data_IF_784473726908
#
_entry.id   IF_784473726908
#
_cell.length_a   1.000
_cell.length_b   1.000
_cell.length_c   1.000
_cell.angle_alpha   90.00
_cell.angle_beta   90.00
_cell.angle_gamma   90.00
#
_symmetry.space_group_name_H-M   'P 1'
#
loop_
_entity.id
_entity.type
_entity.pdbx_description
1 polymer ?
#
# COMPACT_ATOMS: atom_id res chain seq x y z
N UNK A 1 21.81 -20.04 -16.87
CA UNK A 1 20.64 -19.73 -16.87
C UNK A 1 19.78 -20.39 -17.58
N UNK A 2 20.43 -21.16 -18.78
CA UNK A 2 19.84 -21.45 -20.16
C UNK A 2 18.98 -22.47 -19.13
N UNK A 3 19.85 -23.49 -18.21
CA UNK A 3 19.18 -24.75 -18.02
C UNK A 3 18.16 -25.03 -17.15
N UNK A 4 18.52 -23.49 -15.87
CA UNK A 4 17.05 -23.06 -15.24
C UNK A 4 15.98 -22.72 -16.25
N UNK A 5 16.05 -22.07 -17.01
CA UNK A 5 14.68 -21.64 -17.84
C UNK A 5 14.41 -23.10 -18.41
N UNK A 6 15.64 -24.01 -18.99
CA UNK A 6 14.95 -24.98 -20.04
C UNK A 6 13.98 -25.93 -18.65
N UNK A 7 14.64 -26.24 -17.89
CA UNK A 7 13.68 -26.70 -16.35
C UNK A 7 12.04 -26.09 -15.97
N UNK A 8 12.40 -24.60 -16.11
CA UNK A 8 10.99 -23.75 -15.49
C UNK A 8 9.86 -24.67 -17.05
N UNK A 9 10.54 -24.34 -18.33
CA UNK A 9 9.22 -24.69 -19.43
C UNK A 9 8.33 -25.99 -19.17
N UNK A 10 8.87 -26.85 -18.36
CA UNK A 10 8.39 -28.11 -18.18
C UNK A 10 6.76 -27.52 -17.49
N UNK A 11 6.89 -26.46 -17.09
CA UNK A 11 5.77 -25.73 -16.49
C UNK A 11 4.67 -24.42 -17.58
N UNK A 12 5.40 -24.58 -18.16
CA UNK A 12 4.77 -23.76 -19.39
C UNK A 12 3.47 -24.45 -20.33
N UNK A 13 2.38 -23.93 -19.84
CA UNK A 13 1.07 -24.66 -20.94
C UNK A 13 1.45 -24.98 -22.32
N UNK A 14 0.74 -25.97 -22.62
CA UNK A 14 0.76 -25.96 -24.10
C UNK A 14 -0.64 -26.13 -25.03
N UNK A 15 -0.97 -25.99 -26.07
CA UNK A 15 -2.04 -25.79 -26.99
C UNK A 15 -2.19 -27.20 -26.81
N UNK A 16 -3.47 -27.72 -27.85
CA UNK A 16 -3.57 -28.89 -28.44
C UNK A 16 -2.83 -29.41 -29.56
N UNK A 17 -2.03 -28.28 -30.17
CA UNK A 17 -1.25 -28.64 -31.31
C UNK A 17 0.40 -28.70 -30.67
N UNK A 18 0.30 -28.79 -29.74
CA UNK A 18 1.91 -29.07 -28.56
C UNK A 18 2.49 -27.85 -28.36
N UNK A 19 2.31 -26.47 -29.04
CA UNK A 19 2.69 -24.84 -28.99
C UNK A 19 2.65 -24.58 -27.71
N UNK A 20 4.19 -23.94 -27.13
CA UNK A 20 4.17 -23.12 -26.10
C UNK A 20 2.99 -22.01 -26.24
N UNK A 21 2.09 -21.69 -24.68
CA UNK A 21 1.86 -20.68 -24.55
C UNK A 21 2.72 -19.68 -23.52
N UNK A 22 3.46 -18.67 -24.11
CA UNK A 22 4.28 -17.85 -22.89
C UNK A 22 3.39 -17.48 -21.99
N UNK A 23 4.18 -17.62 -20.39
CA UNK A 23 3.33 -16.78 -19.35
C UNK A 23 4.48 -16.09 -18.87
N UNK A 24 4.41 -15.03 -18.04
CA UNK A 24 4.98 -14.17 -17.78
C UNK A 24 5.97 -14.95 -16.29
N UNK A 25 7.23 -14.74 -16.36
CA UNK A 25 8.23 -15.28 -15.45
C UNK A 25 8.83 -13.85 -14.63
N UNK A 26 8.52 -13.87 -13.37
CA UNK A 26 8.86 -12.89 -12.51
C UNK A 26 10.62 -12.92 -11.89
N UNK A 27 11.03 -11.86 -11.84
CA UNK A 27 12.37 -11.73 -11.08
C UNK A 27 12.59 -10.15 -11.04
N UNK A 28 14.08 -10.50 -10.13
CA UNK A 28 14.70 -9.25 -10.02
C UNK A 28 15.27 -8.79 -11.37
N UNK A 29 15.40 -7.35 -11.16
CA UNK A 29 16.08 -6.90 -12.41
C UNK A 29 17.39 -7.80 -13.09
N UNK A 30 18.55 -8.55 -12.12
CA UNK A 30 19.81 -9.27 -12.85
C UNK A 30 19.07 -10.48 -13.48
N UNK A 31 18.12 -11.37 -12.67
CA UNK A 31 17.47 -12.53 -12.98
C UNK A 31 16.42 -12.50 -14.70
N UNK A 32 15.88 -11.34 -14.50
CA UNK A 32 14.85 -10.75 -16.22
C UNK A 32 16.28 -10.59 -17.32
N UNK A 33 17.09 -9.76 -16.83
CA UNK A 33 18.28 -9.83 -17.66
C UNK A 33 18.87 -10.77 -17.85
N UNK A 34 19.63 -12.00 -17.09
CA UNK A 34 19.86 -13.01 -17.17
C UNK A 34 18.77 -14.37 -17.81
N UNK A 35 17.68 -13.87 -17.74
CA UNK A 35 16.91 -15.00 -18.70
C UNK A 35 16.48 -14.21 -20.27
N UNK A 36 16.12 -12.93 -20.34
CA UNK A 36 16.80 -12.51 -21.37
C UNK A 36 17.90 -12.95 -22.44
N UNK A 37 18.78 -12.80 -21.96
CA UNK A 37 19.85 -13.23 -21.96
C UNK A 37 20.68 -14.49 -22.53
N UNK A 38 19.91 -15.41 -21.23
CA UNK A 38 19.34 -16.90 -21.88
C UNK A 38 18.78 -17.54 -23.29
N UNK A 39 17.40 -16.31 -23.30
CA UNK A 39 16.65 -16.86 -25.02
C UNK A 39 17.59 -16.43 -26.26
N UNK A 40 17.83 -14.75 -25.81
CA UNK A 40 18.71 -14.55 -26.75
C UNK A 40 20.10 -15.74 -27.78
N UNK A 41 20.66 -15.93 -26.80
CA UNK A 41 21.65 -16.70 -26.84
C UNK A 41 21.02 -18.36 -27.60
N UNK A 42 19.80 -18.76 -27.70
CA UNK A 42 19.14 -19.85 -27.83
C UNK A 42 18.50 -19.54 -29.33
N UNK A 43 17.88 -18.44 -29.85
CA UNK A 43 16.95 -18.18 -30.73
C UNK A 43 17.41 -18.84 -32.31
N UNK A 44 18.40 -18.94 -32.52
CA UNK A 44 18.54 -20.13 -34.02
C UNK A 44 18.25 -21.65 -33.37
N UNK A 45 17.97 -22.18 -32.56
CA UNK A 45 17.13 -23.09 -32.27
C UNK A 45 15.60 -23.41 -32.99
N UNK A 46 15.75 -24.86 -33.44
CA UNK A 46 14.76 -25.24 -34.14
C UNK A 46 13.30 -25.14 -33.45
N UNK A 47 13.55 -25.54 -32.51
CA UNK A 47 12.05 -26.02 -31.24
C UNK A 47 11.99 -24.68 -30.54
N UNK A 48 10.34 -23.91 -30.45
CA UNK A 48 10.10 -23.08 -29.72
C UNK A 48 10.69 -23.65 -27.97
N UNK A 49 10.93 -24.71 -27.68
CA UNK A 49 11.16 -25.22 -26.48
C UNK A 49 13.00 -25.06 -26.23
N UNK A 50 13.95 -25.07 -27.48
CA UNK A 50 15.22 -25.08 -27.95
C UNK A 50 14.77 -23.48 -27.78
N UNK A 51 14.45 -22.53 -28.09
CA UNK A 51 14.61 -21.49 -28.18
C UNK A 51 14.39 -21.00 -27.32
N UNK A 52 13.58 -21.38 -25.96
CA UNK A 52 13.48 -20.67 -24.68
C UNK A 52 12.38 -19.90 -25.13
N UNK A 53 11.23 -20.03 -25.36
CA UNK A 53 10.25 -18.79 -25.73
C UNK A 53 9.06 -19.09 -24.56
N UNK A 54 9.24 -20.08 -23.94
CA UNK A 54 8.16 -20.31 -23.03
C UNK A 54 7.66 -19.31 -22.33
N UNK A 55 8.26 -17.82 -21.58
CA UNK A 55 8.51 -16.63 -21.11
C UNK A 55 8.19 -15.59 -21.57
N UNK A 56 7.72 -14.90 -20.88
CA UNK A 56 7.99 -13.31 -20.90
C UNK A 56 8.19 -12.74 -19.83
N UNK A 57 9.60 -12.29 -20.04
CA UNK A 57 10.64 -11.99 -18.59
C UNK A 57 9.78 -10.82 -18.07
N UNK A 58 9.69 -10.43 -16.79
CA UNK A 58 9.10 -9.49 -15.92
C UNK A 58 9.92 -9.08 -15.00
N UNK A 59 10.35 -7.81 -14.99
CA UNK A 59 10.66 -7.20 -13.42
C UNK A 59 9.83 -7.07 -12.38
N UNK A 60 9.76 -7.55 -11.46
CA UNK A 60 8.34 -7.65 -10.21
C UNK A 60 9.08 -6.14 -9.09
N UNK A 61 10.13 -6.14 -9.12
CA UNK A 61 10.82 -4.82 -8.79
C UNK A 61 10.58 -4.73 -6.86
N UNK A 62 10.11 -6.12 -6.21
CA UNK A 62 10.10 -6.60 -4.94
C UNK A 62 10.78 -5.81 -3.69
N UNK A 63 12.14 -5.18 -4.52
CA UNK A 63 12.98 -4.19 -3.68
C UNK A 63 12.03 -2.59 -3.09
N UNK A 64 11.58 -2.64 -4.17
CA UNK A 64 10.58 -1.19 -5.08
C UNK A 64 9.27 -1.01 -4.01
N UNK A 65 8.62 -2.06 -4.30
CA UNK A 65 7.73 -3.08 -3.47
C UNK A 65 7.84 -1.99 -1.86
N UNK A 66 9.12 -3.14 -1.08
CA UNK A 66 9.38 -3.46 -0.10
C UNK A 66 9.17 -2.05 0.87
N UNK A 67 10.13 -0.80 -0.18
CA UNK A 67 10.77 0.71 0.11
C UNK A 67 9.42 1.49 0.01
N UNK A 68 8.46 1.54 -0.71
CA UNK A 68 7.09 2.36 -0.56
C UNK A 68 6.32 1.22 0.21
N UNK A 69 6.42 0.21 0.34
CA UNK A 69 5.41 -0.08 1.78
C UNK A 69 6.18 1.00 3.15
N UNK A 70 7.61 0.77 2.92
CA UNK A 70 8.04 1.17 4.39
C UNK A 70 8.00 2.73 4.47
N UNK A 71 7.90 3.14 3.53
CA UNK A 71 7.84 4.47 3.56
C UNK A 71 6.39 4.82 4.02
N UNK A 72 5.68 4.24 3.23
CA UNK A 72 3.86 4.33 3.84
C UNK A 72 3.82 4.22 5.61
N UNK A 73 4.65 3.15 5.78
CA UNK A 73 4.73 2.59 7.43
C UNK A 73 5.33 3.92 8.54
N UNK A 74 6.66 4.76 7.68
CA UNK A 74 7.41 5.72 8.55
C UNK A 74 6.33 7.24 8.44
N UNK A 75 5.64 6.78 7.78
CA UNK A 75 4.32 7.67 7.73
C UNK A 75 3.39 8.07 9.11
N UNK A 76 2.56 6.31 8.55
CA UNK A 76 1.36 6.42 9.25
C UNK A 76 1.42 5.40 10.36
N UNK A 77 2.68 4.75 10.74
CA UNK A 77 2.63 3.81 11.52
C UNK A 77 3.87 4.39 12.73
N UNK A 78 2.72 4.51 14.01
CA UNK A 78 4.32 5.20 14.82
C UNK A 78 3.73 4.53 16.37
N UNK A 79 4.66 3.86 16.87
CA UNK A 79 4.25 3.45 18.09
C UNK A 79 3.79 4.37 19.25
N UNK A 80 4.31 5.66 19.20
CA UNK A 80 3.48 6.42 19.82
C UNK A 80 1.77 6.92 19.50
N UNK A 81 1.28 6.86 18.44
CA UNK A 81 -0.03 7.01 18.00
C UNK A 81 -1.19 6.08 18.81
N UNK A 82 -0.97 5.12 19.45
CA UNK A 82 -1.39 4.25 19.98
C UNK A 82 -3.02 4.80 20.34
N UNK A 83 -2.84 5.97 21.60
CA UNK A 83 -3.95 6.49 21.59
C UNK A 83 -4.52 7.48 20.79
N UNK A 84 -4.12 7.67 19.56
CA UNK A 84 -5.07 8.46 18.40
C UNK A 84 -5.91 7.60 17.77
N UNK A 85 -6.86 7.86 17.67
CA UNK A 85 -7.69 6.79 17.48
C UNK A 85 -7.31 6.91 15.23
N UNK A 86 -7.54 6.31 14.43
CA UNK A 86 -7.45 6.26 13.25
C UNK A 86 -6.14 6.22 13.07
N UNK A 87 -5.16 5.85 13.64
CA UNK A 87 -3.81 5.69 13.44
C UNK A 87 -3.44 4.21 12.94
N UNK A 88 -2.55 3.63 11.92
CA UNK A 88 -2.20 2.64 11.96
C UNK A 88 -1.84 1.70 13.17
N UNK A 89 -1.19 2.14 14.22
CA UNK A 89 -0.13 1.73 15.57
C UNK A 89 -1.61 1.32 16.38
N UNK A 90 -2.93 2.48 16.07
CA UNK A 90 -4.33 2.01 16.86
C UNK A 90 -4.88 0.98 16.07
N UNK A 91 -4.84 0.88 14.98
CA UNK A 91 -5.47 -0.29 14.19
C UNK A 91 -5.40 -1.51 14.47
N UNK A 92 -4.24 -1.37 14.29
CA UNK A 92 -3.31 -2.86 15.21
C UNK A 92 -3.67 -3.00 16.08
N UNK A 93 -3.62 -2.28 17.04
CA UNK A 93 -3.64 -2.68 18.45
C UNK A 93 -5.20 -3.25 18.48
N UNK A 94 -6.20 -2.71 18.20
CA UNK A 94 -7.51 -2.76 18.12
C UNK A 94 -7.90 -4.16 16.95
N UNK A 95 -7.39 -4.24 16.47
CA UNK A 95 -7.74 -5.07 15.64
C UNK A 95 -6.88 -6.92 15.76
N UNK A 96 -5.90 -6.88 17.40
CA UNK A 96 -5.06 -7.59 17.38
C UNK A 96 -3.85 -8.30 16.49
N UNK A 97 -3.49 -7.23 15.38
CA UNK A 97 -2.33 -7.43 14.01
C UNK A 97 -1.16 -7.76 14.55
N UNK A 98 -1.02 -8.76 15.60
CA UNK A 98 0.66 -9.04 16.14
C UNK A 98 1.48 -8.85 14.75
N UNK A 99 1.12 -9.66 13.84
CA UNK A 99 2.32 -10.07 13.01
C UNK A 99 2.93 -8.70 12.24
N UNK A 100 2.11 -8.04 12.21
CA UNK A 100 2.32 -5.97 11.87
C UNK A 100 3.72 -5.61 12.45
N UNK A 101 4.55 -4.97 11.82
CA UNK A 101 5.49 -4.60 11.97
C UNK A 101 5.89 -3.06 11.97
N UNK A 102 6.94 -1.98 12.36
CA UNK A 102 7.50 -1.16 11.92
C UNK A 102 8.41 -1.28 11.33
N UNK A 103 9.40 -2.44 10.98
CA UNK A 103 10.27 -2.70 10.06
C UNK A 103 9.58 -3.84 9.08
N UNK A 104 9.61 -2.67 8.03
CA UNK A 104 8.46 -3.92 6.98
C UNK A 104 9.41 -5.12 6.43
N UNK A 105 10.32 -5.20 5.83
CA UNK A 105 11.43 -5.88 5.63
C UNK A 105 10.99 -7.61 6.15
N UNK A 106 10.83 -7.15 7.47
CA UNK A 106 11.19 -8.69 8.77
C UNK A 106 9.89 -9.23 8.48
N UNK A 107 8.37 -8.59 7.85
CA UNK A 107 6.96 -9.06 7.74
C UNK A 107 6.19 -8.19 6.52
N UNK A 108 6.69 -8.28 5.36
CA UNK A 108 6.05 -8.13 4.46
C UNK A 108 5.04 -8.36 3.79
N UNK A 109 4.49 -9.53 3.91
CA UNK A 109 3.19 -10.01 4.14
C UNK A 109 2.00 -9.72 4.55
N UNK A 110 2.29 -9.37 6.31
CA UNK A 110 1.63 -9.10 6.93
C UNK A 110 1.19 -7.84 6.83
N UNK A 111 2.32 -6.60 6.84
CA UNK A 111 2.39 -5.51 6.65
C UNK A 111 2.07 -5.31 4.99
N UNK A 112 1.75 -5.79 4.51
CA UNK A 112 0.75 -5.27 2.91
C UNK A 112 -0.91 -5.80 3.15
N UNK A 113 -0.75 -6.85 3.49
CA UNK A 113 -2.24 -7.16 4.18
C UNK A 113 -3.00 -6.43 4.93
N UNK A 114 -1.72 -5.50 5.95
CA UNK A 114 -2.79 -4.92 6.90
C UNK A 114 -3.00 -3.39 6.32
N UNK A 115 -2.15 -3.30 5.24
CA UNK A 115 -2.59 -1.92 5.00
C UNK A 115 -3.82 -1.82 3.82
N UNK A 116 -3.62 -2.93 3.48
CA UNK A 116 -4.89 -3.55 2.73
C UNK A 116 -6.11 -3.16 3.16
N UNK A 117 -6.02 -4.27 4.39
CA UNK A 117 -7.47 -4.10 5.14
C UNK A 117 -7.58 -3.05 6.12
N UNK A 118 -6.87 -1.87 6.21
CA UNK A 118 -6.70 -0.31 6.76
C UNK A 118 -7.69 0.59 5.40
N UNK A 119 -7.05 -0.01 4.23
CA UNK A 119 -7.73 0.95 3.30
C UNK A 119 -8.84 1.06 2.83
N UNK A 120 -8.79 -0.89 2.69
CA UNK A 120 -10.73 -0.93 2.88
C UNK A 120 -11.43 -0.79 3.68
N UNK A 121 -11.02 -0.76 4.83
CA UNK A 121 -12.15 -0.36 5.62
C UNK A 121 -12.06 1.52 5.68
N UNK A 122 -11.00 2.22 5.60
CA UNK A 122 -11.64 3.39 5.20
C UNK A 122 -12.25 4.06 4.37
N UNK A 123 -11.99 3.17 3.21
CA UNK A 123 -12.58 3.31 2.20
C UNK A 123 -14.37 2.92 1.99
N UNK A 124 -15.16 1.84 3.17
CA UNK A 124 -15.81 1.95 3.65
C UNK A 124 -16.60 2.69 4.81
N UNK A 125 -15.96 3.25 4.96
CA UNK A 125 -15.80 4.26 6.17
C UNK A 125 -16.37 5.73 5.44
N UNK A 126 -15.76 6.37 4.17
CA UNK A 126 -15.88 6.97 3.28
C UNK A 126 -17.23 6.88 3.04
N UNK A 127 -17.59 5.95 1.96
CA UNK A 127 -18.82 5.32 1.83
C UNK A 127 -19.66 5.86 2.67
N UNK A 128 -19.94 5.50 3.82
CA UNK A 128 -20.34 5.61 4.79
C UNK A 128 -21.20 7.32 5.14
N UNK A 129 -19.85 7.56 5.23
CA UNK A 129 -20.10 9.28 5.80
C UNK A 129 -20.58 10.12 4.15
N UNK A 130 -20.43 9.75 3.10
CA UNK A 130 -20.74 10.21 2.15
C UNK A 130 -22.72 9.86 1.74
N UNK A 131 -22.98 8.18 2.37
CA UNK A 131 -24.32 8.28 2.70
C UNK A 131 -25.00 8.67 3.20
N UNK A 132 -24.46 9.08 4.37
CA UNK A 132 -24.86 9.57 6.01
C UNK A 132 -25.41 8.10 7.02
N UNK A 133 -25.19 7.17 6.50
CA UNK A 133 -25.59 5.98 7.11
C UNK A 133 -24.16 5.19 8.37
N UNK A 134 -24.72 4.89 9.27
CA UNK A 134 -23.80 4.22 10.56
C UNK A 134 -23.61 2.77 10.46
N UNK A 135 -24.36 1.95 9.92
CA UNK A 135 -24.47 0.62 9.63
C UNK A 135 -24.44 0.21 7.93
N UNK A 136 -24.07 -1.14 8.26
CA UNK A 136 -23.61 -1.92 7.02
C UNK A 136 -25.35 -2.49 6.56
N UNK A 137 -26.29 -2.41 7.36
CA UNK A 137 -27.27 -2.88 7.16
C UNK A 137 -28.11 -1.79 6.61
N UNK A 138 -28.62 -0.63 7.03
CA UNK A 138 -28.35 0.66 6.13
C UNK A 138 -28.02 0.72 4.49
N UNK A 139 -26.70 0.11 4.51
CA UNK A 139 -26.36 0.11 3.29
C UNK A 139 -26.80 -0.83 1.93
N UNK A 140 -27.05 -1.81 2.72
CA UNK A 140 -28.01 -2.88 1.97
C UNK A 140 -28.87 -2.25 1.66
N UNK A 141 -29.81 -1.57 2.02
CA UNK A 141 -31.38 -0.98 1.58
C UNK A 141 -31.10 0.18 0.45
N UNK A 142 -30.06 0.61 0.48
CA UNK A 142 -29.58 1.30 -0.75
C UNK A 142 -29.28 0.28 -1.78
N UNK A 143 -28.49 0.01 -1.76
CA UNK A 143 -28.48 -1.41 -3.20
C UNK A 143 -29.57 -2.56 -3.14
N UNK A 144 -30.77 -2.88 -2.40
CA UNK A 144 -31.71 -3.50 -2.53
C UNK A 144 -32.61 -2.99 -3.70
N UNK A 145 -32.85 -1.46 -3.59
CA UNK A 145 -33.46 -0.77 -4.62
C UNK A 145 -32.62 -0.65 -5.86
N UNK A 146 -31.19 -1.40 -6.19
CA UNK A 146 -31.36 -0.89 -7.46
C UNK A 146 -31.16 -3.08 -8.28
N UNK A 147 -31.84 -2.48 -8.88
CA UNK A 147 -32.64 -4.11 -9.78
C UNK A 147 -31.57 -4.31 -10.64
N UNK A 148 -31.26 -3.52 -11.43
CA UNK A 148 -30.33 -3.81 -12.60
C UNK A 148 -28.91 -3.96 -12.23
N UNK A 149 -27.83 -4.41 -13.25
CA UNK A 149 -26.41 -4.19 -13.46
C UNK A 149 -25.79 -3.20 -13.29
N UNK A 150 -26.83 -2.26 -14.33
CA UNK A 150 -26.49 -0.86 -15.43
C UNK A 150 -26.74 0.19 -13.95
N UNK A 151 -27.69 0.15 -13.27
CA UNK A 151 -28.35 0.92 -11.87
C UNK A 151 -26.73 0.34 -10.95
N UNK A 152 -26.49 -0.10 -10.92
CA UNK A 152 -25.76 -1.00 -9.97
C UNK A 152 -24.24 -0.12 -9.78
N UNK A 153 -24.02 -0.23 -11.59
CA UNK A 153 -23.10 0.85 -11.81
C UNK A 153 -22.72 1.81 -12.15
N UNK A 154 -24.08 2.93 -12.43
CA UNK A 154 -24.10 3.98 -11.91
C UNK A 154 -24.17 4.36 -10.31
N UNK A 155 -24.40 3.99 -9.71
CA UNK A 155 -24.33 4.24 -8.23
C UNK A 155 -22.80 3.84 -8.01
N UNK A 156 -21.96 2.90 -8.15
CA UNK A 156 -21.24 2.79 -7.63
C UNK A 156 -19.63 4.40 -8.34
N UNK A 157 -20.34 4.67 -9.38
CA UNK A 157 -19.41 5.00 -9.99
C UNK A 157 -19.95 6.51 -9.35
N UNK A 158 -21.16 6.90 -9.44
CA UNK A 158 -21.09 8.11 -8.54
C UNK A 158 -21.04 8.25 -7.31
N UNK A 159 -20.75 7.14 -6.41
CA UNK A 159 -20.56 7.12 -5.32
C UNK A 159 -18.92 7.33 -5.08
N UNK A 160 -17.93 6.79 -6.01
CA UNK A 160 -16.50 6.75 -5.79
C UNK A 160 -16.15 8.03 -5.98
N UNK A 161 -17.15 8.61 -7.26
CA UNK A 161 -17.00 10.05 -7.82
C UNK A 161 -16.89 11.46 -6.47
N UNK A 162 -18.25 11.15 -5.56
CA UNK A 162 -18.69 11.69 -4.41
C UNK A 162 -17.54 11.44 -3.24
N UNK A 163 -17.14 10.27 -3.24
CA UNK A 163 -16.14 9.92 -2.03
C UNK A 163 -14.77 10.98 -2.40
N UNK A 164 -14.38 10.98 -4.04
CA UNK A 164 -13.01 11.63 -4.76
C UNK A 164 -13.21 13.13 -3.96
N UNK A 165 -14.15 13.73 -4.24
CA UNK A 165 -14.43 15.20 -4.70
C UNK A 165 -14.39 15.66 -2.85
N UNK A 166 -15.57 14.52 -2.05
CA UNK A 166 -14.80 14.67 -0.36
C UNK A 166 -13.92 15.38 -0.05
N UNK A 167 -13.10 13.76 -0.34
CA UNK A 167 -11.73 13.42 0.63
C UNK A 167 -10.54 13.53 -0.13
N UNK A 168 -10.72 14.02 -1.57
CA UNK A 168 -9.37 14.17 -2.08
C UNK A 168 -9.28 15.88 -2.52
N UNK A 169 -10.85 16.46 -2.71
CA UNK A 169 -10.22 17.98 -3.42
C UNK A 169 -10.50 18.86 -2.50
N UNK A 170 -10.74 18.53 -0.90
CA UNK A 170 -10.92 19.67 0.27
C UNK A 170 -10.03 20.37 0.17
N UNK A 171 -8.59 19.83 0.16
CA UNK A 171 -7.28 20.69 0.32
C UNK A 171 -6.17 20.35 -0.68
N UNK A 172 -6.27 21.05 -1.83
CA UNK A 172 -4.97 21.30 -2.05
C UNK A 172 -4.21 21.27 -1.01
N UNK A 173 -3.04 20.50 -0.50
CA UNK A 173 -2.17 20.91 0.69
C UNK A 173 -0.76 21.47 -0.01
N UNK A 174 -0.85 23.15 0.15
CA UNK A 174 -0.14 23.81 0.14
C UNK A 174 0.90 23.69 1.04
N UNK A 175 2.39 22.61 0.12
CA UNK A 175 3.17 22.83 0.74
C UNK A 175 3.70 24.31 0.94
N UNK A 176 3.25 25.03 1.85
CA UNK A 176 3.96 27.12 2.41
C UNK A 176 5.28 26.39 2.44
N UNK A 177 6.50 26.58 1.83
CA UNK A 177 7.56 26.72 1.91
C UNK A 177 7.94 28.20 2.16
N UNK A 178 7.84 28.71 3.35
CA UNK A 178 7.56 29.98 3.66
C UNK A 178 8.45 29.91 5.18
N UNK A 179 9.55 29.29 4.71
CA UNK A 179 10.51 29.85 6.41
C UNK A 179 10.51 31.35 6.51
N UNK A 180 9.58 31.61 7.42
CA UNK A 180 9.87 32.82 8.56
C UNK A 180 9.57 32.54 9.48
N UNK A 181 10.89 32.63 10.75
CA UNK A 181 10.98 32.53 12.12
C UNK A 181 10.18 33.71 12.75
N UNK A 182 8.97 33.43 12.57
CA UNK A 182 8.04 34.23 14.03
C UNK A 182 7.87 33.18 15.38
N UNK A 183 8.43 33.42 16.51
CA UNK A 183 7.91 32.69 17.97
C UNK A 183 6.49 33.12 18.03
N UNK A 184 5.89 32.20 17.41
CA UNK A 184 4.36 32.10 18.03
C UNK A 184 3.92 30.41 18.96
N UNK A 185 3.83 30.73 20.18
CA UNK A 185 3.75 29.41 21.18
C UNK A 185 2.51 28.61 20.99
N UNK A 186 1.81 28.80 20.00
CA UNK A 186 0.43 27.41 19.65
C UNK A 186 0.58 26.68 17.97
N UNK A 187 1.30 26.09 18.33
CA UNK A 187 1.29 24.77 17.24
C UNK A 187 0.30 23.99 17.61
N UNK A 188 -0.97 24.36 16.94
CA UNK A 188 -1.76 23.47 16.86
C UNK A 188 -3.26 23.67 16.02
N UNK A 189 -3.23 22.66 15.17
CA UNK A 189 -4.57 22.55 14.17
C UNK A 189 -5.14 22.46 14.49
N UNK A 190 -7.10 22.89 14.28
CA UNK A 190 -8.17 21.93 14.23
C UNK A 190 -8.51 21.20 13.96
N UNK A 191 -8.57 19.87 14.13
CA UNK A 191 -9.40 19.09 13.33
C UNK A 191 -10.60 19.32 12.80
N UNK A 192 -10.79 19.69 11.79
CA UNK A 192 -11.92 20.20 10.54
C UNK A 192 -13.05 18.99 10.53
N UNK A 193 -13.24 18.17 11.58
CA UNK A 193 -14.46 17.02 12.03
C UNK A 193 -15.16 18.35 12.52
N UNK A 194 -16.67 18.61 12.58
CA UNK A 194 -17.38 19.53 13.45
C UNK A 194 -18.06 18.84 14.57
N UNK A 195 -18.27 16.99 14.73
CA UNK A 195 -17.84 16.37 15.94
C UNK A 195 -16.58 16.38 17.21
N UNK A 196 -15.84 16.77 16.24
CA UNK A 196 -14.10 16.29 17.63
C UNK A 196 -13.99 18.07 18.10
N UNK A 197 -13.86 17.72 19.26
CA UNK A 197 -13.25 19.37 19.90
C UNK A 197 -11.89 19.12 20.05
N UNK A 198 -10.90 18.72 19.28
CA UNK A 198 -9.71 17.82 19.31
C UNK A 198 -8.79 18.97 18.68
N UNK A 199 -7.42 19.47 19.25
CA UNK A 199 -6.73 20.41 18.22
C UNK A 199 -5.41 18.84 18.43
N UNK A 200 -4.53 19.15 17.16
CA UNK A 200 -3.39 18.28 17.20
C UNK A 200 -2.10 18.93 16.64
N UNK A 201 -1.01 18.94 17.60
CA UNK A 201 0.23 19.54 17.24
C UNK A 201 0.53 19.75 15.75
N UNK A 202 1.34 20.59 15.81
CA UNK A 202 1.51 20.97 13.73
C UNK A 202 2.81 20.13 13.76
N UNK A 203 3.63 19.78 14.52
CA UNK A 203 4.98 18.60 14.15
C UNK A 203 5.13 17.85 15.62
N UNK A 204 4.94 16.43 15.25
CA UNK A 204 5.30 15.75 16.19
C UNK A 204 6.19 16.21 17.35
N UNK A 205 6.57 17.00 18.07
CA UNK A 205 7.57 17.54 18.81
C UNK A 205 7.03 17.15 20.68
N UNK A 206 7.64 16.19 20.92
CA UNK A 206 7.59 15.65 22.31
C UNK A 206 8.35 17.81 22.83
N UNK A 207 6.97 18.00 23.87
CA UNK A 207 7.65 19.36 24.70
C UNK A 207 8.24 18.01 25.97
N UNK A 208 9.74 17.24 25.37
CA UNK A 208 10.14 16.48 26.70
C UNK A 208 11.29 17.86 27.25
N UNK A 209 11.12 18.16 28.68
CA UNK A 209 12.22 19.51 29.23
C UNK A 209 13.85 18.41 29.37
N UNK A 210 14.79 18.24 28.41
CA UNK A 210 15.92 18.14 28.59
C UNK A 210 16.35 18.98 29.21
N UNK A 211 16.25 18.12 30.74
CA UNK A 211 17.41 18.13 31.51
C UNK A 211 17.61 16.33 32.60
N UNK A 212 19.16 16.43 31.68
CA UNK A 212 20.00 15.57 32.70
C UNK A 212 19.18 13.92 32.61
N UNK A 213 20.20 13.23 31.36
CA UNK A 213 21.61 12.65 31.92
C UNK A 213 21.96 11.90 30.55
N UNK A 214 23.60 12.30 30.73
CA UNK A 214 24.28 12.00 29.80
C UNK A 214 24.81 10.29 30.96
N UNK A 215 24.65 9.50 30.07
CA UNK A 215 25.77 8.42 30.26
C UNK A 215 25.55 7.37 29.01
N UNK A 216 26.89 7.38 28.44
CA UNK A 216 27.79 6.29 27.90
C UNK A 216 27.24 5.20 27.47
N UNK A 217 27.09 4.21 26.17
CA UNK A 217 27.73 3.14 25.78
C UNK A 217 27.87 3.45 24.58
N UNK A 218 28.85 2.75 24.48
CA UNK A 218 29.65 2.06 22.99
C UNK A 218 29.48 1.03 21.99
N UNK A 219 29.31 1.05 21.18
CA UNK A 219 29.03 0.38 20.05
C UNK A 219 30.73 -0.45 19.58
N UNK A 220 30.27 -1.80 19.65
CA UNK A 220 30.71 -2.76 19.27
C UNK A 220 29.83 -3.13 18.10
N UNK A 221 30.08 -3.31 16.48
CA UNK A 221 29.93 -4.25 15.75
C UNK A 221 30.28 -3.98 14.62
#
# INVERSE_FOLDING_TARGET
MIEVVQHLQQYVPKTNDGKLIPIMLGGDALSVERGEAASRARMDAITEEDRLEGFTWKSEDWHGHVISLQETFNLLYKGTSSGEKGTLFQLRNLFDRRGVKSQVSSAVNDDREFIRFSTQGYAVLAAFEVLNINSADELNVHIENLKTNEQKKTFLEKLSSDIVERSVATETFKFTHEGEAENNTNNRISCGIKVVRKHFPLMGGAARDTEKRASTKIWKF
#
